data_IF_293482368480
#
_entry.id   IF_293482368480
#
_cell.length_a   1.000
_cell.length_b   1.000
_cell.length_c   1.000
_cell.angle_alpha   90.00
_cell.angle_beta   90.00
_cell.angle_gamma   90.00
#
_symmetry.space_group_name_H-M   'P 1'
#
loop_
_entity.id
_entity.type
_entity.pdbx_description
1 polymer ?
#
# COMPACT_ATOMS: atom_id res chain seq x y z
N UNK A 1 -59.47 31.24 15.21
CA UNK A 1 -59.01 31.39 14.12
C UNK A 1 -57.61 31.06 13.12
N UNK A 2 -57.22 30.59 12.53
CA UNK A 2 -56.31 30.05 11.86
C UNK A 2 -55.54 31.17 11.61
N UNK A 3 -53.82 31.05 11.30
CA UNK A 3 -52.80 30.21 10.53
C UNK A 3 -51.77 30.07 11.27
N UNK A 4 -51.14 28.73 11.21
CA UNK A 4 -50.23 28.87 10.14
C UNK A 4 -49.12 30.29 9.77
N UNK A 5 -47.97 30.25 10.68
CA UNK A 5 -46.54 29.73 9.27
C UNK A 5 -45.58 30.55 9.90
N UNK A 6 -44.36 29.98 10.48
CA UNK A 6 -43.18 28.63 9.37
C UNK A 6 -41.83 29.10 10.22
N UNK A 7 -41.29 28.12 9.67
CA UNK A 7 -39.87 27.99 10.24
C UNK A 7 -39.24 28.12 11.41
N UNK A 8 -38.95 26.99 12.15
CA UNK A 8 -37.84 26.11 12.82
C UNK A 8 -36.75 26.17 11.89
N UNK A 9 -35.94 27.81 11.83
CA UNK A 9 -34.66 27.61 10.64
C UNK A 9 -33.56 26.74 11.49
N UNK A 10 -33.66 25.24 11.07
CA UNK A 10 -32.78 24.47 11.53
C UNK A 10 -31.20 25.13 11.17
N UNK A 11 -30.34 25.54 12.17
CA UNK A 11 -28.88 26.26 11.63
C UNK A 11 -28.03 24.82 11.89
N UNK A 12 -27.74 23.91 10.89
CA UNK A 12 -26.90 22.97 10.71
C UNK A 12 -27.42 22.24 8.96
N UNK A 13 -26.41 22.86 8.10
CA UNK A 13 -25.39 21.90 8.06
C UNK A 13 -24.08 22.43 7.18
N UNK A 14 -23.65 23.52 7.79
CA UNK A 14 -22.76 24.15 7.59
C UNK A 14 -20.94 23.43 7.99
N UNK A 15 -20.99 22.20 8.97
CA UNK A 15 -20.09 21.80 9.35
C UNK A 15 -19.91 20.61 8.99
N UNK A 16 -20.00 20.17 7.75
CA UNK A 16 -19.87 18.72 6.95
C UNK A 16 -18.64 19.22 5.90
N UNK A 17 -18.54 20.30 5.55
CA UNK A 17 -17.58 20.74 4.42
C UNK A 17 -16.08 21.23 4.76
N UNK A 18 -15.83 21.08 5.86
CA UNK A 18 -14.43 20.77 6.64
C UNK A 18 -13.84 19.79 6.53
N UNK A 19 -14.20 18.99 6.18
CA UNK A 19 -13.46 17.26 6.48
C UNK A 19 -12.90 17.22 4.82
N UNK A 20 -12.79 18.32 3.65
CA UNK A 20 -12.01 17.45 2.72
C UNK A 20 -11.13 18.98 1.99
N UNK A 21 -9.62 19.21 2.85
CA UNK A 21 -8.81 19.30 2.39
C UNK A 21 -7.87 19.69 3.55
N UNK A 22 -7.34 18.62 4.02
CA UNK A 22 -5.57 18.64 4.88
C UNK A 22 -5.40 17.82 4.02
N UNK A 23 -5.07 18.39 2.20
CA UNK A 23 -3.19 18.05 1.92
C UNK A 23 -1.89 19.41 2.70
N UNK A 24 -2.01 18.31 4.05
CA UNK A 24 -0.76 18.48 4.08
C UNK A 24 0.32 18.26 3.03
N UNK A 25 1.48 19.18 2.92
CA UNK A 25 2.28 18.74 1.63
C UNK A 25 3.00 17.05 2.50
N UNK A 26 2.19 16.71 2.27
CA UNK A 26 3.07 14.96 2.56
C UNK A 26 4.30 14.83 1.62
N UNK A 27 5.07 14.92 3.29
CA UNK A 27 6.68 14.57 2.59
C UNK A 27 6.57 13.20 1.61
N UNK A 28 7.55 13.28 0.43
CA UNK A 28 7.01 11.90 -0.37
C UNK A 28 7.78 10.27 0.92
N UNK A 29 7.22 9.89 0.85
CA UNK A 29 7.29 8.52 1.62
C UNK A 29 8.33 8.12 1.50
N UNK A 30 8.85 7.91 2.25
CA UNK A 30 10.66 7.49 2.56
C UNK A 30 10.66 5.99 1.96
N UNK A 31 12.04 5.48 1.67
CA UNK A 31 11.99 4.07 0.89
C UNK A 31 11.72 3.51 1.94
N UNK A 32 11.83 3.26 2.91
CA UNK A 32 11.14 2.69 3.82
C UNK A 32 9.89 1.91 4.62
N UNK A 33 8.99 3.25 4.22
CA UNK A 33 7.74 3.47 3.65
C UNK A 33 7.19 2.62 3.25
N UNK A 34 7.86 3.10 1.73
CA UNK A 34 7.62 2.25 0.61
C UNK A 34 7.67 0.78 0.74
N UNK A 35 8.92 0.32 0.89
CA UNK A 35 9.31 -0.99 1.49
C UNK A 35 7.71 -1.77 2.82
N UNK A 36 7.62 -1.14 3.62
CA UNK A 36 6.45 -1.86 4.45
C UNK A 36 5.47 -1.69 3.59
N UNK A 37 5.01 -0.65 2.89
CA UNK A 37 3.91 -0.52 2.35
C UNK A 37 3.80 -1.73 1.39
N UNK A 38 4.34 -2.31 0.71
CA UNK A 38 5.16 -3.55 -0.47
C UNK A 38 4.89 -4.61 0.17
N UNK A 39 5.50 -4.19 1.83
CA UNK A 39 4.99 -5.63 2.19
C UNK A 39 4.06 -6.06 3.19
N UNK A 40 3.12 -5.02 3.40
CA UNK A 40 1.55 -5.13 3.76
C UNK A 40 1.02 -5.24 2.34
N UNK A 41 1.16 -4.79 1.12
CA UNK A 41 0.50 -5.23 0.29
C UNK A 41 0.42 -6.93 0.05
N UNK A 42 1.83 -7.37 -0.09
CA UNK A 42 1.91 -9.10 0.05
C UNK A 42 1.22 -9.62 1.23
N UNK A 43 1.69 -9.52 1.97
CA UNK A 43 0.57 -10.17 3.31
C UNK A 43 -0.67 -10.34 3.23
N UNK A 44 -1.32 -9.09 2.77
CA UNK A 44 -2.99 -9.11 2.20
C UNK A 44 -2.96 -9.82 1.14
N UNK A 45 -2.50 -9.66 -0.14
CA UNK A 45 -2.93 -10.34 -1.19
C UNK A 45 -2.61 -12.14 -1.06
N UNK A 46 -1.61 -12.51 -0.19
CA UNK A 46 -1.01 -13.87 -0.15
C UNK A 46 -2.34 -14.21 1.34
N UNK A 47 -2.64 -14.00 2.09
CA UNK A 47 -3.78 -14.15 3.13
C UNK A 47 -5.04 -14.28 2.19
N UNK A 48 -5.11 -13.77 1.47
CA UNK A 48 -6.71 -13.81 0.51
C UNK A 48 -6.51 -14.99 -0.55
N UNK A 49 -5.52 -14.99 -1.09
CA UNK A 49 -5.27 -16.31 -2.24
C UNK A 49 -5.02 -17.68 -1.18
N UNK A 50 -4.63 -17.36 -0.42
CA UNK A 50 -4.32 -19.40 0.50
C UNK A 50 -5.57 -19.81 0.95
N UNK A 51 -6.59 -18.87 1.00
CA UNK A 51 -7.86 -19.29 1.17
C UNK A 51 -8.65 -19.79 -0.06
N UNK A 52 -8.01 -19.93 -1.59
CA UNK A 52 -8.68 -20.17 -2.23
C UNK A 52 -7.60 -21.61 -3.35
N UNK A 53 -6.31 -20.92 -2.61
CA UNK A 53 -5.22 -21.72 -3.82
C UNK A 53 -4.25 -22.06 -2.90
N UNK A 54 -3.31 -23.62 -3.49
CA UNK A 54 -2.51 -23.47 -3.31
C UNK A 54 -1.21 -22.11 -2.75
N UNK A 55 -0.31 -22.53 -2.04
CA UNK A 55 0.44 -21.48 -1.60
C UNK A 55 1.39 -20.79 -1.93
N UNK A 56 1.49 -21.85 -3.09
CA UNK A 56 2.47 -21.52 -4.23
C UNK A 56 1.86 -20.73 -5.48
N UNK A 57 0.68 -21.14 -5.48
CA UNK A 57 0.02 -19.94 -6.38
C UNK A 57 -0.26 -18.59 -5.63
N UNK A 58 -0.86 -18.79 -4.39
CA UNK A 58 -1.18 -17.75 -3.26
C UNK A 58 0.14 -16.51 -3.74
N UNK A 59 1.55 -17.20 -3.66
CA UNK A 59 2.67 -16.21 -3.34
C UNK A 59 2.90 -15.83 -4.90
N UNK A 60 2.62 -16.48 -5.94
CA UNK A 60 3.20 -16.03 -7.43
C UNK A 60 2.05 -14.68 -7.52
N UNK A 61 0.56 -14.97 -6.94
CA UNK A 61 0.07 -14.13 -7.06
C UNK A 61 -0.53 -12.93 -6.38
N UNK A 62 0.05 -13.02 -5.09
CA UNK A 62 0.65 -11.85 -4.60
C UNK A 62 1.36 -10.98 -5.11
N UNK A 63 2.92 -11.78 -5.38
CA UNK A 63 3.94 -10.72 -6.21
C UNK A 63 3.24 -10.29 -7.58
N UNK A 64 2.20 -10.54 -7.77
CA UNK A 64 1.95 -10.17 -9.24
C UNK A 64 1.11 -8.63 -8.73
N UNK A 65 0.23 -9.01 -7.94
CA UNK A 65 -1.32 -8.13 -7.75
C UNK A 65 -0.23 -6.88 -6.79
N UNK A 66 0.62 -6.87 -6.49
CA UNK A 66 1.40 -5.92 -5.92
C UNK A 66 2.65 -5.17 -6.68
N UNK A 67 2.92 -5.80 -7.85
CA UNK A 67 3.56 -4.76 -8.72
C UNK A 67 3.74 -3.20 -8.65
N UNK A 68 2.67 -2.23 -8.73
CA UNK A 68 2.72 -1.09 -8.38
C UNK A 68 3.12 -0.17 -7.03
N UNK A 69 3.23 -1.20 -5.90
CA UNK A 69 3.86 -1.01 -4.40
C UNK A 69 5.24 -1.36 -4.85
N UNK A 70 5.64 -2.39 -5.27
CA UNK A 70 7.38 -2.99 -5.56
C UNK A 70 7.37 -1.69 -6.17
N UNK A 71 7.13 -1.25 -7.51
CA UNK A 71 7.59 -0.51 -8.36
C UNK A 71 7.72 1.02 -7.49
N UNK A 72 6.59 1.83 -6.67
CA UNK A 72 7.27 2.72 -5.96
C UNK A 72 8.28 2.22 -4.87
N UNK A 73 8.02 1.44 -4.48
CA UNK A 73 9.94 1.34 -3.28
C UNK A 73 11.08 0.99 -4.43
N UNK A 74 11.07 0.13 -5.74
CA UNK A 74 12.22 0.40 -6.27
C UNK A 74 12.30 1.70 -6.97
N UNK A 75 11.40 2.78 -7.60
CA UNK A 75 11.66 3.52 -7.96
C UNK A 75 12.39 4.67 -6.83
N UNK A 76 11.71 4.35 -5.20
CA UNK A 76 12.18 5.19 -4.40
C UNK A 76 13.71 4.92 -3.93
N UNK A 77 14.03 3.77 -4.34
CA UNK A 77 15.64 3.08 -4.13
C UNK A 77 16.62 3.10 -4.98
N UNK A 78 16.44 3.95 -6.27
CA UNK A 78 16.83 4.36 -7.27
C UNK A 78 16.73 6.20 -7.21
N UNK A 79 16.55 6.71 -6.57
CA UNK A 79 16.34 7.85 -5.63
C UNK A 79 17.42 8.03 -4.72
N UNK A 80 17.89 6.72 -4.32
CA UNK A 80 19.03 7.29 -3.35
C UNK A 80 20.46 7.26 -4.20
N UNK A 81 21.42 8.14 -3.74
CA UNK A 81 22.44 8.42 -4.59
C UNK A 81 24.25 7.60 -4.38
N UNK A 82 23.30 6.27 -3.63
CA UNK A 82 23.77 5.10 -3.79
C UNK A 82 23.65 3.87 -4.59
N UNK A 83 22.37 3.88 -5.34
CA UNK A 83 22.38 2.88 -5.89
C UNK A 83 21.13 3.76 -7.01
N UNK A 84 21.81 3.10 -8.23
CA UNK A 84 20.80 3.58 -10.05
C UNK A 84 19.59 2.96 -10.26
N UNK A 85 19.41 3.07 -11.29
CA UNK A 85 17.95 2.16 -12.01
C UNK A 85 18.58 1.16 -11.97
N UNK A 86 20.02 0.97 -12.94
CA UNK A 86 20.21 -0.55 -13.02
C UNK A 86 20.29 -1.73 -12.36
N UNK A 87 21.47 -1.08 -10.95
CA UNK A 87 21.09 -1.70 -10.25
C UNK A 87 19.91 -2.21 -9.49
N UNK A 88 19.31 -1.79 -9.46
CA UNK A 88 18.13 -1.99 -8.90
C UNK A 88 17.29 -3.36 -10.04
N UNK A 89 17.54 -2.74 -11.16
CA UNK A 89 17.11 -3.98 -11.77
C UNK A 89 17.67 -4.92 -11.82
N UNK A 90 19.06 -4.79 -11.95
CA UNK A 90 19.89 -6.30 -11.23
C UNK A 90 19.56 -7.02 -10.24
N UNK A 91 19.12 -6.40 -9.22
CA UNK A 91 18.65 -6.83 -7.89
C UNK A 91 17.16 -7.49 -7.48
N UNK A 92 16.48 -6.88 -8.45
CA UNK A 92 15.15 -7.25 -8.78
C UNK A 92 15.07 -8.57 -8.29
N UNK A 93 15.25 -9.22 -9.35
CA UNK A 93 14.87 -10.87 -9.54
C UNK A 93 14.52 -11.78 -7.95
N UNK A 94 16.05 -11.32 -7.74
CA UNK A 94 16.96 -11.79 -6.45
C UNK A 94 15.83 -11.30 -5.15
N UNK A 95 15.41 -9.91 -5.12
CA UNK A 95 14.32 -9.59 -4.79
C UNK A 95 13.04 -10.45 -4.39
N UNK A 96 12.34 -10.42 -5.57
CA UNK A 96 11.24 -11.35 -5.38
C UNK A 96 11.67 -12.71 -5.34
N UNK A 97 12.64 -12.99 -5.84
CA UNK A 97 12.83 -14.55 -5.00
C UNK A 97 12.61 -14.62 -3.27
N UNK A 98 13.30 -13.98 -2.95
CA UNK A 98 13.17 -13.50 -1.53
C UNK A 98 11.91 -13.35 -0.81
N UNK A 99 11.01 -12.63 -1.59
CA UNK A 99 9.68 -12.00 -1.18
C UNK A 99 8.82 -13.10 -0.89
N UNK A 100 8.97 -14.22 -2.55
CA UNK A 100 8.18 -15.51 -2.38
C UNK A 100 8.72 -16.22 -1.62
N UNK A 101 10.05 -16.46 -0.89
CA UNK A 101 10.55 -17.64 -0.03
C UNK A 101 9.63 -16.92 1.13
N UNK A 102 9.95 -15.74 2.00
CA UNK A 102 9.82 -15.19 2.84
C UNK A 102 8.00 -15.35 3.12
N UNK A 103 6.97 -15.44 1.72
CA UNK A 103 5.81 -15.81 2.13
C UNK A 103 5.39 -17.27 2.14
N UNK A 104 6.51 -18.35 1.97
CA UNK A 104 5.83 -19.64 1.78
C UNK A 104 6.45 -20.09 2.95
N UNK A 105 7.51 -19.71 3.75
CA UNK A 105 7.99 -19.41 5.03
C UNK A 105 7.11 -19.16 6.08
N UNK A 106 6.62 -18.44 5.70
CA UNK A 106 5.18 -17.57 7.17
C UNK A 106 5.95 -16.49 7.79
N UNK A 107 6.82 -16.23 7.18
CA UNK A 107 7.56 -14.38 7.44
C UNK A 107 8.77 -15.55 8.68
N UNK A 108 8.64 -16.20 8.77
CA UNK A 108 9.96 -17.20 9.73
C UNK A 108 11.31 -17.09 9.53
N UNK A 109 11.60 -16.56 8.32
CA UNK A 109 12.83 -16.82 7.77
C UNK A 109 13.24 -15.16 7.85
N UNK A 110 14.06 -14.99 7.82
CA UNK A 110 14.92 -13.24 7.64
C UNK A 110 14.03 -12.52 7.61
N UNK A 111 13.58 -11.06 8.04
CA UNK A 111 12.84 -10.20 7.41
C UNK A 111 13.39 -9.50 6.05
N UNK A 112 11.89 -9.31 5.07
CA UNK A 112 12.33 -8.73 3.78
C UNK A 112 12.84 -7.49 4.15
#
# INVERSE_FOLDING_TARGET
MTFRDLLRTSAAPALLLAFVASAAAQEAPTVTERHASWRACLNRNFALEVALSSRVIAADAALRACRPSEQAYLTALSASPLVDGDDVARVRPALLLRARGWLLDGGRQRPL
#
